data_IF_398031548808
#
_entry.id   IF_398031548808
#
_cell.length_a   1.000
_cell.length_b   1.000
_cell.length_c   1.000
_cell.angle_alpha   90.00
_cell.angle_beta   90.00
_cell.angle_gamma   90.00
#
_symmetry.space_group_name_H-M   'P 1'
#
loop_
_entity.id
_entity.type
_entity.pdbx_description
1 polymer ?
#
# COMPACT_ATOMS: atom_id res chain seq x y z
N UNK A 1 26.89 -8.77 17.84
CA UNK A 1 27.74 -8.12 17.07
C UNK A 1 27.27 -6.89 15.73
N UNK A 2 28.34 -5.84 15.60
CA UNK A 2 27.47 -4.96 15.15
C UNK A 2 26.46 -4.91 14.30
N UNK A 3 25.62 -4.30 14.15
CA UNK A 3 24.68 -4.22 12.71
C UNK A 3 24.48 -3.31 12.06
N UNK A 4 24.15 -3.71 11.13
CA UNK A 4 24.09 -2.67 9.49
C UNK A 4 23.46 -1.78 9.36
N UNK A 5 22.98 -0.88 10.31
CA UNK A 5 22.11 0.40 10.34
C UNK A 5 22.98 1.67 10.06
N UNK A 6 22.23 2.39 9.06
CA UNK A 6 22.15 3.59 8.43
C UNK A 6 21.62 4.33 9.56
N UNK A 7 22.25 5.79 10.17
CA UNK A 7 21.91 7.19 11.10
C UNK A 7 22.21 7.89 10.40
N UNK A 8 21.24 9.07 9.76
CA UNK A 8 21.68 9.91 8.97
C UNK A 8 21.66 11.21 10.14
N UNK A 9 22.67 11.88 9.64
CA UNK A 9 23.03 13.57 11.30
C UNK A 9 21.11 13.71 11.29
N UNK A 10 20.71 14.23 10.52
CA UNK A 10 18.67 14.75 11.01
C UNK A 10 18.10 13.32 11.44
N UNK A 11 18.65 12.41 11.75
CA UNK A 11 18.31 11.30 12.39
C UNK A 11 18.83 11.07 13.99
N UNK A 12 20.12 11.71 13.46
CA UNK A 12 20.81 11.20 15.10
C UNK A 12 20.61 12.96 15.98
N UNK A 13 20.31 13.84 14.96
CA UNK A 13 20.34 15.49 15.82
C UNK A 13 18.63 15.17 16.42
N UNK A 14 17.90 14.55 16.02
CA UNK A 14 16.40 14.20 16.63
C UNK A 14 16.42 13.54 17.57
N UNK A 15 17.40 12.43 17.55
CA UNK A 15 16.92 11.39 18.57
C UNK A 15 18.02 11.45 19.99
N UNK A 16 19.14 12.43 19.22
CA UNK A 16 20.33 12.48 20.39
C UNK A 16 21.44 11.81 20.01
N UNK A 17 22.88 12.30 20.53
CA UNK A 17 23.82 10.96 19.93
C UNK A 17 23.93 9.99 20.45
N UNK A 18 23.71 9.90 21.81
CA UNK A 18 23.59 8.63 22.49
C UNK A 18 22.49 7.57 22.40
N UNK A 19 21.28 8.12 21.84
CA UNK A 19 20.49 7.09 21.48
C UNK A 19 21.44 6.40 20.32
N UNK A 20 21.89 7.48 18.96
CA UNK A 20 21.88 7.19 18.26
C UNK A 20 23.21 6.10 18.16
N UNK A 21 24.14 6.09 18.97
CA UNK A 21 25.24 5.34 19.48
C UNK A 21 24.77 3.88 20.08
N UNK A 22 23.92 3.71 20.57
CA UNK A 22 22.77 2.74 21.20
C UNK A 22 22.30 1.63 20.06
N UNK A 23 21.42 2.47 19.06
CA UNK A 23 21.00 1.88 17.90
C UNK A 23 22.42 0.85 17.03
N UNK A 24 23.39 1.86 16.47
CA UNK A 24 24.36 1.41 16.17
C UNK A 24 25.28 0.28 16.79
N UNK A 25 25.54 0.16 18.03
CA UNK A 25 25.93 -0.92 18.73
C UNK A 25 24.72 -1.98 18.99
N UNK A 26 23.80 -2.00 18.54
CA UNK A 26 22.59 -3.32 18.07
C UNK A 26 21.93 -3.00 19.98
N UNK A 27 21.90 -2.06 20.56
CA UNK A 27 21.10 -2.53 21.95
C UNK A 27 19.79 -1.93 21.93
N UNK A 28 19.32 -1.25 21.04
CA UNK A 28 18.05 -1.07 20.41
C UNK A 28 17.70 -0.62 19.24
N UNK A 29 18.30 -1.78 18.24
CA UNK A 29 17.99 -1.87 17.05
C UNK A 29 17.45 -3.46 17.07
N UNK A 30 16.39 -3.40 15.79
CA UNK A 30 15.70 -4.89 16.22
C UNK A 30 16.20 -5.78 15.45
N UNK A 31 16.30 -6.88 16.00
CA UNK A 31 16.41 -8.22 14.93
C UNK A 31 15.86 -8.28 13.73
N UNK A 32 14.62 -8.69 13.18
CA UNK A 32 13.89 -8.55 12.41
C UNK A 32 13.22 -7.53 12.18
N UNK A 33 12.85 -6.93 11.18
CA UNK A 33 11.86 -5.69 11.28
C UNK A 33 10.85 -5.87 9.87
N UNK A 34 9.91 -5.08 10.15
CA UNK A 34 9.02 -5.23 8.46
C UNK A 34 9.59 -3.49 7.70
N UNK A 35 10.27 -3.85 6.81
CA UNK A 35 10.17 -2.49 5.97
C UNK A 35 9.28 -1.48 5.77
N UNK A 36 9.32 -0.34 6.14
CA UNK A 36 8.30 0.54 6.51
C UNK A 36 7.59 1.11 5.12
N UNK A 37 8.29 0.74 4.06
CA UNK A 37 8.50 1.05 2.50
C UNK A 37 7.77 -0.08 1.63
N UNK A 38 8.44 -1.00 1.75
CA UNK A 38 8.02 -2.37 1.12
C UNK A 38 7.18 -3.57 2.22
N UNK A 39 7.20 -3.39 3.59
CA UNK A 39 6.51 -3.95 4.16
C UNK A 39 7.06 -5.55 4.16
N UNK A 40 8.11 -5.81 3.35
CA UNK A 40 8.90 -7.05 3.65
C UNK A 40 10.02 -7.04 4.85
N UNK A 41 9.69 -8.47 5.24
CA UNK A 41 10.55 -8.93 6.29
C UNK A 41 11.75 -8.45 6.16
N UNK A 42 13.12 -7.77 6.87
CA UNK A 42 14.37 -7.11 6.70
C UNK A 42 15.35 -7.89 8.23
N UNK A 43 16.31 -8.04 7.88
CA UNK A 43 16.74 -8.52 9.50
C UNK A 43 18.29 -7.75 9.21
N UNK A 44 18.17 -6.46 10.35
CA UNK A 44 19.45 -5.51 10.65
C UNK A 44 20.89 -6.54 10.61
N UNK A 45 20.84 -7.51 11.84
CA UNK A 45 21.98 -7.98 11.34
C UNK A 45 23.03 -9.18 10.16
N UNK A 46 21.65 -9.21 9.01
CA UNK A 46 22.39 -9.60 7.88
C UNK A 46 22.61 -8.76 6.68
N UNK A 47 21.52 -7.52 6.73
CA UNK A 47 21.80 -6.41 5.25
C UNK A 47 21.55 -5.16 5.85
N UNK A 48 22.01 -4.47 5.12
CA UNK A 48 21.95 -2.85 5.21
C UNK A 48 20.62 -2.35 5.54
N UNK A 49 20.37 -1.90 6.37
CA UNK A 49 18.87 -1.20 7.01
C UNK A 49 19.09 0.25 7.34
N UNK A 50 18.42 1.21 6.37
CA UNK A 50 18.21 3.10 7.09
C UNK A 50 17.28 3.15 7.87
N UNK A 51 17.71 3.69 9.50
CA UNK A 51 16.48 4.25 10.16
C UNK A 51 15.80 5.34 9.46
N UNK A 52 14.70 5.40 9.43
CA UNK A 52 13.33 6.49 9.21
C UNK A 52 12.56 7.07 10.55
N UNK A 53 12.51 8.23 10.97
CA UNK A 53 12.51 8.61 11.82
C UNK A 53 11.36 9.38 11.24
N UNK A 54 9.93 9.24 11.84
CA UNK A 54 8.62 9.82 11.42
C UNK A 54 8.14 10.92 12.84
N UNK A 55 8.56 12.22 12.16
CA UNK A 55 8.16 13.68 13.35
C UNK A 55 6.70 13.64 13.51
N UNK A 56 5.85 13.70 13.94
CA UNK A 56 4.64 14.74 14.23
C UNK A 56 4.76 15.32 15.38
N UNK A 57 3.94 16.21 15.70
CA UNK A 57 3.70 17.67 16.61
C UNK A 57 3.75 17.28 17.92
N UNK A 58 3.87 15.89 18.65
CA UNK A 58 3.87 15.56 19.47
C UNK A 58 4.52 14.47 19.69
N UNK A 59 4.70 13.95 18.95
CA UNK A 59 5.25 11.86 18.88
C UNK A 59 5.97 12.11 17.96
N UNK A 60 7.15 10.98 18.25
CA UNK A 60 8.30 10.83 17.00
C UNK A 60 8.41 9.19 17.09
N UNK A 61 8.27 8.93 15.96
CA UNK A 61 8.39 7.06 15.58
C UNK A 61 9.54 6.44 15.04
N UNK A 62 10.48 5.59 15.82
CA UNK A 62 11.63 5.45 14.93
C UNK A 62 11.25 4.22 13.92
N UNK A 63 11.31 4.15 12.82
CA UNK A 63 11.08 2.81 12.14
C UNK A 63 12.37 2.42 11.10
N UNK A 64 12.03 1.24 10.54
CA UNK A 64 13.16 0.54 9.37
C UNK A 64 12.90 0.36 8.55
N UNK A 65 13.54 0.40 7.28
CA UNK A 65 13.64 0.07 6.01
C UNK A 65 14.97 -0.52 5.64
N UNK A 66 14.81 -1.32 3.80
CA UNK A 66 16.35 -1.76 3.50
C UNK A 66 16.72 -0.39 2.77
N UNK A 67 18.25 -0.63 3.31
CA UNK A 67 18.77 0.52 2.68
C UNK A 67 18.39 0.96 0.96
N UNK A 68 18.03 0.00 0.52
CA UNK A 68 17.63 0.31 -0.94
C UNK A 68 16.21 1.03 -1.64
N UNK A 69 15.36 0.75 -0.32
CA UNK A 69 13.98 1.12 -0.48
C UNK A 69 13.53 2.63 0.27
N UNK A 70 14.36 3.13 1.26
CA UNK A 70 14.39 4.45 1.49
C UNK A 70 15.94 4.78 2.27
N UNK A 71 16.33 5.71 2.03
CA UNK A 71 17.43 6.31 2.80
C UNK A 71 17.42 6.40 4.32
N UNK A 72 18.25 6.81 5.10
CA UNK A 72 18.27 7.30 6.32
C UNK A 72 17.92 8.43 6.04
N UNK A 73 16.48 9.39 6.54
CA UNK A 73 15.88 10.21 7.08
C UNK A 73 14.57 10.44 8.23
N UNK A 74 14.27 12.29 8.51
CA UNK A 74 13.41 12.67 9.00
C UNK A 74 12.15 13.07 8.55
N UNK A 75 10.98 12.05 8.43
CA UNK A 75 9.84 12.29 7.47
C UNK A 75 8.58 13.58 8.34
N UNK A 76 8.50 14.54 8.42
CA UNK A 76 7.37 15.04 9.14
C UNK A 76 6.29 14.35 8.23
N UNK A 77 5.16 14.60 9.31
CA UNK A 77 4.06 13.61 9.10
C UNK A 77 2.74 14.20 10.43
N UNK A 78 1.89 14.14 9.40
CA UNK A 78 0.27 14.78 10.38
C UNK A 78 0.20 13.55 11.66
N UNK A 79 -0.49 14.11 12.98
CA UNK A 79 -0.05 13.61 14.77
C UNK A 79 -1.34 12.25 13.87
N UNK A 80 -2.00 12.53 13.33
CA UNK A 80 -3.60 11.76 12.66
C UNK A 80 -2.58 10.19 11.53
N UNK A 81 -1.79 10.74 11.33
CA UNK A 81 -1.02 10.03 10.29
C UNK A 81 -0.03 8.91 10.80
N UNK A 82 0.90 9.44 12.22
CA UNK A 82 1.50 8.90 13.06
C UNK A 82 0.71 8.22 13.79
N UNK A 83 -0.57 8.41 14.36
CA UNK A 83 -1.01 7.51 15.24
C UNK A 83 -1.90 6.16 14.69
N UNK A 84 -1.94 6.32 13.35
CA UNK A 84 -2.24 5.28 12.41
C UNK A 84 -0.97 4.20 12.36
N UNK A 85 0.28 4.48 11.87
CA UNK A 85 1.57 4.19 11.50
C UNK A 85 1.72 3.08 12.48
N UNK A 86 1.54 3.74 14.04
CA UNK A 86 1.81 2.96 15.10
C UNK A 86 1.15 2.11 15.51
N UNK A 87 -0.41 2.42 15.25
CA UNK A 87 -1.40 1.37 15.37
C UNK A 87 -1.13 -0.10 14.65
N UNK A 88 -0.40 0.21 13.35
CA UNK A 88 -0.25 -1.06 12.18
C UNK A 88 1.33 -1.43 12.65
N UNK A 89 2.34 -0.73 13.61
CA UNK A 89 3.01 -1.42 13.42
C UNK A 89 3.11 -2.28 14.53
N UNK A 90 2.28 -1.93 16.07
CA UNK A 90 1.90 -2.65 17.13
C UNK A 90 1.34 -3.67 16.93
N UNK A 91 0.57 -4.10 16.11
CA UNK A 91 -0.86 -5.46 15.32
C UNK A 91 0.73 -6.24 14.77
N UNK A 92 1.34 -6.11 14.51
CA UNK A 92 2.18 -7.04 13.73
C UNK A 92 3.42 -7.52 14.84
N UNK A 93 4.35 -6.86 15.60
CA UNK A 93 5.12 -6.98 16.18
C UNK A 93 4.80 -7.48 17.44
N UNK A 94 4.49 -8.54 17.90
CA UNK A 94 4.58 -8.72 19.65
C UNK A 94 5.65 -8.88 20.19
N UNK A 95 6.63 -7.47 20.45
CA UNK A 95 7.24 -6.63 21.02
C UNK A 95 7.58 -5.78 21.19
N UNK A 96 7.40 -5.22 22.47
CA UNK A 96 7.19 -4.42 23.00
C UNK A 96 8.11 -2.76 22.46
N UNK A 97 7.33 -1.63 22.06
CA UNK A 97 8.02 -0.50 22.12
C UNK A 97 9.04 -0.17 22.97
N UNK A 98 10.36 -0.11 22.67
CA UNK A 98 10.42 1.07 23.51
C UNK A 98 10.52 2.08 23.70
N UNK A 99 8.94 2.36 24.70
CA UNK A 99 8.84 3.69 24.83
C UNK A 99 9.26 3.99 25.82
N UNK A 100 10.39 5.89 25.88
CA UNK A 100 10.80 6.01 26.69
C UNK A 100 9.87 6.47 27.83
N UNK A 101 10.18 5.80 29.38
CA UNK A 101 8.98 5.73 30.20
C UNK A 101 9.32 6.69 31.16
N UNK A 102 8.32 7.38 31.57
CA UNK A 102 7.94 8.65 32.62
C UNK A 102 7.00 7.66 33.68
N UNK A 103 7.52 7.52 34.71
CA UNK A 103 7.09 6.72 36.26
C UNK A 103 5.70 6.68 36.68
N UNK A 104 5.47 5.42 36.86
CA UNK A 104 4.02 5.24 38.10
C UNK A 104 3.16 3.88 37.83
N UNK A 105 3.67 3.04 38.26
CA UNK A 105 2.77 1.86 38.80
C UNK A 105 1.94 2.06 40.03
N UNK A 106 0.80 1.46 40.63
CA UNK A 106 0.69 -0.05 40.86
C UNK A 106 -0.41 -0.79 40.70
N UNK A 107 -0.98 -1.44 41.16
CA UNK A 107 -0.83 -2.90 40.54
C UNK A 107 -2.69 -3.79 40.05
N UNK A 108 -2.15 -4.62 39.74
CA UNK A 108 -3.11 -5.48 38.43
C UNK A 108 -4.61 -6.54 39.53
N UNK A 109 -5.32 -6.45 38.67
CA UNK A 109 -6.51 -7.45 39.23
C UNK A 109 -7.14 -8.34 38.03
N UNK A 110 -6.90 -9.55 37.78
CA UNK A 110 -6.98 -9.64 36.48
C UNK A 110 -9.09 -9.96 36.50
N UNK A 111 -9.27 -9.53 35.60
CA UNK A 111 -10.66 -9.89 35.00
C UNK A 111 -10.51 -10.54 33.98
N UNK A 112 -11.47 -11.88 33.31
CA UNK A 112 -11.39 -12.63 32.07
C UNK A 112 -11.91 -11.72 30.91
N UNK A 113 -10.99 -11.78 29.63
CA UNK A 113 -11.11 -11.29 28.36
C UNK A 113 -12.36 -12.30 27.83
N UNK A 114 -13.74 -11.36 27.44
CA UNK A 114 -14.46 -11.96 26.73
C UNK A 114 -13.79 -11.76 25.68
N UNK A 115 -13.55 -12.35 23.97
CA UNK A 115 -13.17 -11.93 22.34
C UNK A 115 -13.71 -11.33 22.26
N UNK A 116 -12.89 -9.62 22.24
CA UNK A 116 -12.82 -8.60 21.85
C UNK A 116 -12.97 -8.68 20.36
N UNK A 117 -14.26 -8.77 19.52
CA UNK A 117 -14.88 -8.44 18.15
C UNK A 117 -13.06 -7.65 17.23
N UNK A 118 -12.49 -8.07 16.64
CA UNK A 118 -11.76 -7.76 15.92
C UNK A 118 -12.31 -6.76 15.01
N UNK A 119 -11.91 -5.75 14.78
CA UNK A 119 -12.25 -4.70 13.90
C UNK A 119 -12.10 -5.39 12.45
N UNK A 120 -13.02 -4.96 11.52
CA UNK A 120 -12.81 -5.47 10.18
C UNK A 120 -10.94 -4.92 9.23
N UNK A 121 -10.53 -5.48 9.59
CA UNK A 121 -9.10 -5.39 8.91
C UNK A 121 -9.49 -4.68 7.44
N UNK A 122 -9.07 -3.77 7.03
CA UNK A 122 -9.15 -3.38 5.76
C UNK A 122 -7.98 -3.79 4.36
N UNK A 123 -8.51 -4.28 3.67
CA UNK A 123 -8.21 -4.95 2.58
C UNK A 123 -6.72 -3.74 1.98
N UNK A 124 -5.35 -4.13 1.45
CA UNK A 124 -4.63 -3.09 0.91
C UNK A 124 -4.77 -3.78 -0.44
N UNK A 125 -4.55 -2.90 -1.09
CA UNK A 125 -4.50 -2.72 -2.95
C UNK A 125 -3.24 -2.18 -3.00
N UNK A 126 -2.09 -3.70 -3.70
CA UNK A 126 -1.22 -2.22 -4.92
C UNK A 126 -2.05 -1.84 -6.23
N UNK A 127 -1.54 -1.06 -6.48
CA UNK A 127 -1.70 -0.60 -7.60
C UNK A 127 -0.33 0.43 -8.42
N UNK A 128 -0.23 -0.41 -9.69
CA UNK A 128 0.69 -0.06 -10.50
C UNK A 128 -0.31 0.59 -11.85
N UNK A 129 0.64 2.14 -12.11
CA UNK A 129 0.41 2.26 -13.33
C UNK A 129 1.18 2.16 -14.55
N UNK A 130 0.56 1.97 -15.84
CA UNK A 130 1.59 1.63 -16.98
C UNK A 130 0.66 2.14 -18.25
N UNK A 131 1.47 1.82 -19.35
CA UNK A 131 0.64 1.73 -20.66
C UNK A 131 -0.02 0.23 -20.96
N UNK A 132 -1.02 -0.05 -21.68
CA UNK A 132 -1.18 -1.68 -22.38
C UNK A 132 -1.49 -1.08 -23.70
N UNK A 133 -1.27 -1.67 -24.42
CA UNK A 133 -1.20 -1.79 -25.82
C UNK A 133 -3.12 -2.90 -26.01
N UNK A 134 -3.92 -2.36 -26.82
CA UNK A 134 -5.16 -2.56 -27.16
C UNK A 134 -5.70 -2.40 -28.09
N UNK A 135 -5.84 -3.71 -29.33
CA UNK A 135 -6.22 -3.16 -30.39
C UNK A 135 -5.63 -2.69 -31.14
N UNK A 136 -3.86 -2.20 -30.85
CA UNK A 136 -3.35 -1.56 -31.34
C UNK A 136 -3.06 0.12 -31.01
N UNK A 137 -3.82 0.04 -30.21
CA UNK A 137 -3.54 1.78 -29.60
C UNK A 137 -3.17 1.38 -27.73
N UNK A 138 -2.34 2.44 -27.66
CA UNK A 138 -2.05 2.50 -26.27
C UNK A 138 -3.03 2.80 -25.04
N UNK A 139 -3.40 2.59 -24.17
CA UNK A 139 -4.04 2.93 -23.03
C UNK A 139 -3.58 3.13 -21.85
N UNK A 140 -4.18 4.19 -20.78
CA UNK A 140 -3.40 4.25 -19.68
C UNK A 140 -4.16 3.26 -19.09
N UNK A 141 -3.59 2.50 -18.48
CA UNK A 141 -3.95 1.03 -17.35
C UNK A 141 -3.56 1.70 -15.96
N UNK A 142 -4.42 0.85 -15.00
CA UNK A 142 -4.17 0.85 -13.94
C UNK A 142 -4.34 -0.77 -13.91
N UNK A 143 -3.32 -1.54 -12.94
CA UNK A 143 -3.36 -2.61 -12.71
C UNK A 143 -3.63 -3.20 -11.16
N UNK A 144 -4.44 -3.39 -10.16
CA UNK A 144 -4.88 -3.33 -9.18
C UNK A 144 -4.53 -5.01 -8.63
N UNK A 145 -3.86 -5.24 -7.99
CA UNK A 145 -3.82 -6.81 -6.93
C UNK A 145 -3.69 -6.17 -5.34
N UNK A 146 -4.28 -7.12 -4.70
CA UNK A 146 -4.37 -6.99 -3.42
C UNK A 146 -2.92 -7.70 -2.51
N UNK A 147 -2.68 -6.92 -1.45
CA UNK A 147 -1.69 -7.45 -0.89
C UNK A 147 -1.57 -9.17 0.18
N UNK A 148 -2.99 -9.29 0.06
CA UNK A 148 -3.56 -10.43 0.64
C UNK A 148 -4.53 -11.20 -0.26
N UNK A 149 -5.71 -12.42 0.32
CA UNK A 149 -6.52 -13.01 -0.22
C UNK A 149 -7.53 -12.06 0.37
N UNK A 150 -8.78 -11.61 -0.56
CA UNK A 150 -10.17 -10.96 0.13
C UNK A 150 -11.01 -12.32 0.30
N UNK A 151 -11.16 -11.75 1.43
CA UNK A 151 -12.51 -12.22 1.73
C UNK A 151 -13.75 -11.62 2.67
N UNK A 152 -14.92 -11.81 2.26
CA UNK A 152 -16.09 -11.04 2.62
C UNK A 152 -15.92 -10.97 4.53
N UNK A 153 -16.54 -9.58 4.53
CA UNK A 153 -16.50 -9.41 6.18
C UNK A 153 -17.35 -10.36 7.05
N UNK A 154 -17.07 -11.46 7.35
CA UNK A 154 -18.17 -12.20 8.13
C UNK A 154 -18.14 -13.41 7.70
N UNK A 155 -17.34 -13.78 6.88
CA UNK A 155 -16.62 -15.04 6.23
C UNK A 155 -15.46 -15.60 6.78
N UNK A 156 -15.51 -16.59 6.92
CA UNK A 156 -14.32 -17.29 7.95
C UNK A 156 -13.77 -18.74 6.52
N UNK A 157 -14.26 -18.69 5.74
CA UNK A 157 -13.42 -19.24 4.78
C UNK A 157 -12.19 -19.00 3.80
N UNK A 158 -11.72 -19.92 3.42
CA UNK A 158 -10.25 -19.91 3.06
C UNK A 158 -10.01 -19.08 1.86
N UNK A 159 -11.41 -18.86 0.97
CA UNK A 159 -11.11 -18.41 -0.16
C UNK A 159 -11.18 -17.27 -1.09
N UNK A 160 -10.18 -16.62 -1.82
CA UNK A 160 -10.12 -15.12 -2.12
C UNK A 160 -11.26 -14.86 -3.12
N UNK A 161 -12.05 -14.25 -2.72
CA UNK A 161 -13.10 -13.46 -2.87
C UNK A 161 -13.11 -12.48 -4.16
N UNK A 162 -11.99 -11.98 -4.29
CA UNK A 162 -11.60 -10.82 -4.40
C UNK A 162 -12.11 -10.35 -5.88
N UNK A 163 -12.01 -11.29 -7.45
CA UNK A 163 -12.55 -11.38 -8.40
C UNK A 163 -14.20 -11.60 -8.47
N UNK A 164 -14.61 -12.23 -7.39
CA UNK A 164 -16.04 -11.99 -7.67
C UNK A 164 -16.27 -11.63 -6.82
N UNK A 165 -16.30 -10.16 -5.79
CA UNK A 165 -16.55 -9.06 -5.48
C UNK A 165 -16.47 -8.11 -6.72
N UNK A 166 -15.71 -7.39 -7.41
CA UNK A 166 -15.23 -6.93 -8.59
C UNK A 166 -16.30 -7.29 -9.63
N UNK A 167 -16.46 -8.57 -9.89
CA UNK A 167 -17.91 -8.97 -10.84
C UNK A 167 -18.88 -8.81 -10.25
N UNK A 168 -19.39 -8.57 -9.38
CA UNK A 168 -20.80 -8.03 -8.65
C UNK A 168 -20.69 -6.44 -8.96
N UNK A 169 -19.58 -5.46 -8.69
CA UNK A 169 -19.72 -4.41 -8.82
C UNK A 169 -19.50 -4.08 -10.69
N UNK A 170 -19.89 -5.00 -11.66
CA UNK A 170 -20.09 -4.57 -13.08
C UNK A 170 -18.18 -4.97 -13.58
N UNK A 171 -17.15 -5.25 -13.40
CA UNK A 171 -16.20 -5.31 -13.87
C UNK A 171 -15.91 -7.06 -14.38
N UNK A 172 -16.06 -6.68 -15.65
CA UNK A 172 -15.87 -8.10 -16.87
C UNK A 172 -14.73 -9.30 -16.35
N UNK A 173 -14.93 -10.26 -16.78
CA UNK A 173 -13.70 -11.52 -16.77
C UNK A 173 -13.20 -11.09 -18.16
N UNK A 174 -11.71 -11.36 -18.27
CA UNK A 174 -11.29 -11.05 -19.49
C UNK A 174 -10.36 -12.30 -19.92
N UNK A 175 -10.99 -12.89 -21.09
CA UNK A 175 -9.99 -14.07 -21.41
C UNK A 175 -8.46 -14.10 -22.25
N UNK A 176 -8.16 -12.15 -23.07
CA UNK A 176 -7.52 -11.76 -23.62
C UNK A 176 -7.25 -9.73 -23.39
N UNK A 177 -6.61 -9.75 -24.09
CA UNK A 177 -6.43 -7.79 -23.91
C UNK A 177 -7.13 -7.86 -25.47
N UNK A 178 -7.53 -7.87 -26.25
CA UNK A 178 -7.43 -8.02 -27.86
C UNK A 178 -8.71 -6.74 -27.88
N UNK A 179 -9.58 -6.41 -26.96
CA UNK A 179 -10.33 -5.21 -26.60
C UNK A 179 -10.48 -4.37 -25.82
N UNK A 180 -10.61 -3.43 -25.82
CA UNK A 180 -11.56 -2.63 -24.48
C UNK A 180 -12.29 -2.77 -23.91
N UNK A 181 -12.50 -3.07 -22.46
CA UNK A 181 -13.35 -3.38 -21.80
C UNK A 181 -14.77 -2.45 -21.44
N UNK A 182 -16.08 -2.71 -21.36
CA UNK A 182 -16.57 -1.52 -20.81
C UNK A 182 -16.81 -0.91 -20.41
N UNK A 183 -17.10 0.26 -20.54
CA UNK A 183 -16.96 1.48 -19.65
C UNK A 183 -18.34 1.09 -17.91
N UNK A 184 -17.46 1.42 -17.59
CA UNK A 184 -18.40 0.70 -15.99
C UNK A 184 -18.73 2.58 -15.57
N UNK A 185 -20.34 2.94 -15.59
CA UNK A 185 -20.23 4.12 -14.82
C UNK A 185 -20.60 4.05 -13.16
N UNK A 186 -20.33 5.44 -12.98
CA UNK A 186 -20.63 5.76 -11.19
C UNK A 186 -18.98 5.55 -11.00
N UNK A 187 -18.45 4.81 -11.18
CA UNK A 187 -16.97 4.46 -11.15
C UNK A 187 -15.99 5.35 -11.97
N UNK A 188 -14.87 6.00 -11.43
CA UNK A 188 -13.99 6.92 -11.84
C UNK A 188 -12.57 6.61 -11.58
N UNK A 189 -11.53 7.56 -12.23
CA UNK A 189 -9.96 7.31 -11.57
C UNK A 189 -9.85 9.44 -11.35
N UNK A 190 -9.17 9.27 -10.23
CA UNK A 190 -9.34 10.72 -10.02
C UNK A 190 -7.76 11.19 -10.40
N UNK A 191 -7.53 11.91 -10.99
CA UNK A 191 -6.62 12.63 -11.59
C UNK A 191 -6.38 13.94 -11.31
N UNK A 192 -5.81 14.51 -10.65
CA UNK A 192 -5.45 16.02 -10.24
C UNK A 192 -4.03 16.53 -10.19
N UNK A 193 -4.07 17.47 -10.88
CA UNK A 193 -2.33 18.13 -10.95
C UNK A 193 -1.53 17.29 -11.66
N UNK A 194 -1.70 15.96 -12.41
CA UNK A 194 -1.09 15.50 -13.08
C UNK A 194 -0.91 14.08 -12.08
N UNK A 195 -1.26 14.38 -10.79
CA UNK A 195 -0.95 12.37 -10.01
C UNK A 195 -2.43 11.98 -9.63
N UNK A 196 -2.12 10.65 -9.89
CA UNK A 196 -2.89 10.03 -9.29
C UNK A 196 -3.58 9.64 -7.89
N UNK A 197 -5.08 10.02 -7.37
CA UNK A 197 -5.33 10.47 -6.29
C UNK A 197 -5.88 9.44 -5.53
N UNK A 198 -6.78 8.57 -6.14
CA UNK A 198 -7.63 7.43 -5.96
C UNK A 198 -8.79 7.00 -6.88
N UNK A 199 -9.59 5.71 -6.55
CA UNK A 199 -10.37 5.02 -7.80
C UNK A 199 -11.83 4.86 -6.93
N UNK A 200 -12.46 5.83 -7.45
CA UNK A 200 -13.75 6.50 -7.04
C UNK A 200 -14.88 5.03 -6.87
N UNK A 201 -15.77 4.38 -6.28
CA UNK A 201 -17.10 4.15 -6.50
C UNK A 201 -18.24 4.75 -6.57
N UNK A 202 -19.26 4.24 -7.30
CA UNK A 202 -20.63 4.74 -6.68
C UNK A 202 -21.11 5.25 -5.22
N UNK A 203 -21.33 6.24 -4.61
CA UNK A 203 -21.30 6.84 -3.60
C UNK A 203 -23.09 5.55 -3.03
N UNK A 204 -22.96 5.06 -2.01
CA UNK A 204 -23.96 4.08 -1.48
C UNK A 204 -24.83 5.30 -0.89
N UNK A 205 -24.48 6.36 0.39
CA UNK A 205 -25.41 7.46 0.87
C UNK A 205 -25.10 8.71 0.22
N UNK A 206 -26.23 9.68 -0.37
CA UNK A 206 -25.76 10.88 -0.70
C UNK A 206 -25.68 11.05 -1.95
N UNK A 207 -25.48 9.44 -2.94
CA UNK A 207 -25.03 9.53 -4.35
C UNK A 207 -23.78 10.44 -4.78
N UNK A 208 -22.97 11.10 -3.45
CA UNK A 208 -21.28 11.51 -3.68
C UNK A 208 -20.77 10.15 -4.04
N UNK A 209 -20.03 10.03 -5.19
CA UNK A 209 -18.69 8.93 -5.34
C UNK A 209 -17.37 8.78 -3.88
N UNK A 210 -17.29 7.76 -3.25
CA UNK A 210 -16.64 7.40 -2.22
C UNK A 210 -15.63 6.96 -2.85
N UNK A 211 -14.33 7.45 -1.87
CA UNK A 211 -12.85 6.45 -2.57
C UNK A 211 -12.94 5.06 -2.22
N UNK A 212 -12.88 4.15 -3.26
CA UNK A 212 -12.54 2.47 -3.50
C UNK A 212 -11.25 2.32 -3.16
N UNK A 213 -10.22 3.04 -3.41
CA UNK A 213 -8.81 2.97 -3.04
C UNK A 213 -8.55 3.79 -3.10
N UNK A 214 -7.69 4.83 -2.44
CA UNK A 214 -6.97 5.86 -2.45
C UNK A 214 -5.48 5.74 -2.05
N UNK A 215 -4.95 6.54 -2.73
CA UNK A 215 -3.31 6.63 -2.42
C UNK A 215 -2.84 7.38 -1.23
N UNK A 216 -1.94 7.23 0.01
CA UNK A 216 -1.51 7.87 1.00
C UNK A 216 -0.64 9.13 0.32
N UNK A 217 -0.21 8.84 -0.75
CA UNK A 217 0.06 10.21 -1.02
C UNK A 217 -0.05 10.33 -2.59
N UNK A 218 -0.39 11.80 -3.76
CA UNK A 218 -0.49 11.21 -4.66
C UNK A 218 0.46 10.41 -5.96
N UNK A 219 0.50 9.94 -6.39
CA UNK A 219 0.94 9.17 -7.24
C UNK A 219 1.41 9.51 -8.88
N UNK A 220 2.52 10.07 -8.90
CA UNK A 220 3.01 9.93 -10.31
C UNK A 220 3.08 9.15 -11.04
N UNK A 221 2.71 9.78 -12.29
CA UNK A 221 2.75 9.08 -13.15
C UNK A 221 3.48 9.59 -14.55
N UNK A 222 3.60 8.69 -15.57
CA UNK A 222 4.55 8.71 -16.89
C UNK A 222 4.07 9.99 -17.54
N UNK A 223 4.55 10.61 -18.18
CA UNK A 223 4.18 11.70 -19.23
C UNK A 223 3.12 11.18 -20.12
N UNK A 224 3.45 9.44 -20.83
CA UNK A 224 2.85 8.74 -21.91
C UNK A 224 1.76 8.42 -21.62
N UNK A 225 1.77 7.83 -20.31
CA UNK A 225 0.12 7.42 -18.78
C UNK A 225 -0.60 8.63 -19.19
N UNK A 226 -0.02 9.87 -18.62
CA UNK A 226 -1.06 11.32 -19.06
C UNK A 226 -1.57 11.64 -20.15
N UNK A 227 -0.72 11.59 -20.84
CA UNK A 227 -0.91 11.84 -22.69
C UNK A 227 -2.23 11.21 -22.70
N UNK A 228 -2.33 9.58 -22.59
CA UNK A 228 -3.02 8.55 -23.15
C UNK A 228 -4.23 8.85 -22.20
N UNK A 229 -4.43 9.33 -21.10
CA UNK A 229 -5.56 9.46 -20.05
C UNK A 229 -5.78 10.86 -20.68
N UNK A 230 -5.40 11.99 -20.68
CA UNK A 230 -5.82 13.13 -21.35
C UNK A 230 -6.38 12.93 -22.88
N UNK A 231 -6.27 11.89 -23.79
CA UNK A 231 -6.43 11.40 -25.13
C UNK A 231 -7.73 10.75 -24.72
N UNK A 232 -7.54 9.78 -23.79
CA UNK A 232 -9.33 8.94 -24.38
C UNK A 232 -10.04 9.38 -23.01
N UNK A 233 -9.91 10.46 -21.91
CA UNK A 233 -10.77 10.73 -21.12
C UNK A 233 -11.01 9.65 -20.19
N UNK A 234 -10.29 8.22 -20.16
CA UNK A 234 -10.78 7.10 -19.49
C UNK A 234 -9.40 6.37 -19.03
N UNK A 235 -9.66 5.63 -18.02
CA UNK A 235 -8.53 4.46 -17.60
C UNK A 235 -9.15 2.91 -17.56
N UNK A 236 -7.81 2.09 -18.20
CA UNK A 236 -8.20 0.88 -18.22
C UNK A 236 -7.86 0.34 -16.88
N UNK A 237 -9.38 -0.52 -15.94
CA UNK A 237 -8.64 -0.64 -14.86
C UNK A 237 -8.57 -2.41 -14.85
N UNK A 238 -7.52 -3.28 -14.48
CA UNK A 238 -7.57 -4.32 -14.48
C UNK A 238 -6.93 -4.90 -13.27
N UNK A 239 -7.93 -5.83 -12.80
CA UNK A 239 -7.66 -6.28 -11.35
C UNK A 239 -7.42 -8.14 -11.73
N UNK A 240 -6.83 -8.37 -10.28
CA UNK A 240 -5.87 -9.67 -10.38
C UNK A 240 -5.92 -10.34 -9.13
N UNK A 241 -5.86 -11.67 -8.78
CA UNK A 241 -5.39 -11.39 -6.85
C UNK A 241 -4.16 -11.93 -6.70
N UNK A 242 -4.20 -11.99 -5.42
CA UNK A 242 -2.73 -11.56 -4.86
C UNK A 242 -1.70 -12.52 -5.63
N UNK A 243 -1.01 -12.22 -5.37
CA UNK A 243 0.47 -12.77 -6.48
C UNK A 243 0.30 -13.18 -7.77
N UNK A 244 -0.59 -12.82 -8.63
CA UNK A 244 -0.88 -12.99 -9.92
C UNK A 244 -0.55 -11.82 -11.03
N UNK A 245 0.05 -10.89 -10.54
CA UNK A 245 1.17 -10.08 -11.71
C UNK A 245 2.22 -9.86 -11.26
N UNK A 246 2.49 -9.64 -9.66
CA UNK A 246 3.34 -8.63 -8.87
C UNK A 246 3.84 -7.92 -9.41
N UNK A 247 5.10 -7.27 -9.31
CA UNK A 247 5.52 -5.98 -9.64
C UNK A 247 6.14 -6.55 -11.19
N UNK A 248 6.18 -5.20 -12.36
CA UNK A 248 6.47 -5.23 -13.62
C UNK A 248 7.74 -3.79 -13.46
N UNK A 249 8.19 -3.98 -13.94
CA UNK A 249 9.28 -3.12 -13.87
C UNK A 249 9.27 -1.92 -15.51
N UNK A 250 8.67 -3.02 -16.51
CA UNK A 250 8.79 -2.34 -17.96
C UNK A 250 6.74 -3.13 -18.14
N UNK A 251 6.44 -2.12 -19.44
CA UNK A 251 5.42 -2.22 -19.82
C UNK A 251 5.17 -3.28 -20.76
N UNK A 252 6.00 -4.01 -21.22
CA UNK A 252 6.10 -4.99 -22.08
C UNK A 252 5.94 -6.17 -21.37
N UNK A 253 6.61 -6.61 -19.77
CA UNK A 253 6.76 -7.29 -18.81
C UNK A 253 5.11 -7.66 -17.92
N UNK A 254 4.60 -5.99 -17.90
CA UNK A 254 3.05 -5.97 -17.35
C UNK A 254 1.96 -6.66 -18.41
N UNK A 255 2.04 -6.21 -19.94
CA UNK A 255 1.19 -6.76 -20.59
C UNK A 255 1.47 -8.37 -20.54
N UNK A 256 2.85 -8.69 -20.67
CA UNK A 256 2.88 -10.32 -20.52
C UNK A 256 2.03 -11.03 -19.38
N UNK A 257 2.40 -10.55 -18.13
CA UNK A 257 1.81 -10.68 -16.71
C UNK A 257 0.17 -10.80 -16.99
N UNK A 258 -0.39 -9.85 -17.58
CA UNK A 258 -1.88 -9.19 -17.89
C UNK A 258 -2.42 -10.41 -18.95
N UNK A 259 -1.60 -11.06 -19.68
CA UNK A 259 -2.30 -12.17 -20.52
C UNK A 259 -1.96 -13.36 -19.94
N UNK A 260 -1.17 -13.41 -19.66
CA UNK A 260 -1.08 -14.93 -18.44
C UNK A 260 -2.24 -14.92 -17.41
N UNK A 261 -2.43 -13.22 -16.71
CA UNK A 261 -3.76 -13.61 -15.57
C UNK A 261 -5.18 -14.10 -17.00
N UNK A 262 -5.18 -13.37 -17.61
CA UNK A 262 -6.23 -13.34 -18.66
C UNK A 262 -6.56 -15.07 -18.82
N UNK A 263 -5.50 -15.55 -19.81
CA UNK A 263 -5.60 -17.05 -19.66
C UNK A 263 -5.45 -17.60 -19.31
N UNK A 264 -5.87 -17.56 -17.30
CA UNK A 264 -5.90 -18.63 -16.70
C UNK A 264 -7.17 -18.10 -16.11
N UNK A 265 -8.33 -17.07 -16.67
CA UNK A 265 -8.94 -16.82 -15.94
C UNK A 265 -9.21 -15.95 -14.64
N UNK A 266 -7.97 -15.18 -14.53
CA UNK A 266 -7.38 -14.57 -13.07
C UNK A 266 -7.41 -13.16 -13.35
N UNK A 267 -8.34 -12.59 -14.23
CA UNK A 267 -8.47 -11.22 -14.50
C UNK A 267 -9.81 -11.01 -15.25
N UNK A 268 -9.97 -9.55 -14.33
CA UNK A 268 -11.22 -8.70 -14.63
C UNK A 268 -10.95 -7.61 -15.04
N UNK A 269 -11.90 -6.67 -15.82
CA UNK A 269 -11.68 -4.91 -16.16
C UNK A 269 -12.77 -4.61 -16.68
N UNK A 270 -12.49 -3.56 -16.44
CA UNK A 270 -13.43 -2.34 -16.55
C UNK A 270 -13.06 -0.87 -16.95
N UNK A 271 -13.46 -0.50 -18.22
CA UNK A 271 -13.01 1.10 -18.01
C UNK A 271 -13.34 1.98 -17.18
N UNK A 272 -12.72 3.08 -16.85
CA UNK A 272 -12.78 3.87 -15.85
C UNK A 272 -13.04 5.45 -16.31
N UNK A 273 -13.98 6.27 -16.64
CA UNK A 273 -13.75 7.46 -16.21
C UNK A 273 -13.04 8.05 -16.04
N UNK A 274 -12.40 9.38 -16.58
CA UNK A 274 -11.46 10.28 -15.38
C UNK A 274 -12.08 11.41 -14.87
N UNK A 275 -11.72 11.40 -13.77
CA UNK A 275 -12.30 12.76 -12.96
C UNK A 275 -11.11 13.89 -12.14
N UNK A 276 -11.46 14.92 -11.93
CA UNK A 276 -10.49 15.94 -11.51
C UNK A 276 -10.08 16.57 -12.38
N UNK A 277 -10.03 16.22 -14.21
CA UNK A 277 -9.06 17.16 -15.17
C UNK A 277 -8.81 18.48 -15.21
#
# INVERSE_FOLDING_TARGET
>A
MPRMLDVSDAVRAEIGDEEADRLLAGENAPGSYDCTSCRTPGDSAQERTSTVLFVGDETAVLAFAHSTCLPSQVVQVTEEQLRGAVRSINADTGAPAAGVPAQGTPPQSPERTAPQQAAPEQAVLGVTSGLVLVAGELHPALVVEPTGPIVRPGSNGPDDEFLTLLTEQGYVPMADLASVPPVLHGWSVLLAMGQLHAVLQPGTEDGRPAAWWQAHQPLQVTDGWRAAANKHQQVLMFAAPVGAIGRQPREDLLRNALDKAAAQGRLVAATLPLAGT
#
